data_IF_407840364600
#
_entry.id   IF_407840364600
#
_cell.length_a   1.000
_cell.length_b   1.000
_cell.length_c   1.000
_cell.angle_alpha   90.00
_cell.angle_beta   90.00
_cell.angle_gamma   90.00
#
_symmetry.space_group_name_H-M   'P 1'
#
loop_
_entity.id
_entity.type
_entity.pdbx_description
1 polymer ?
#
# COMPACT_ATOMS: atom_id res chain seq x y z
N UNK A 1 -14.16 -0.87 0.56
CA UNK A 1 -13.43 -0.61 -1.07
C UNK A 1 -14.37 1.21 -1.03
N UNK A 2 -13.29 1.95 -0.99
CA UNK A 2 -13.59 3.45 -1.46
C UNK A 2 -13.17 3.95 -3.00
N UNK A 3 -13.94 4.48 -3.93
CA UNK A 3 -13.68 4.39 -5.34
C UNK A 3 -13.76 5.91 -5.27
N UNK A 4 -14.83 6.83 -4.83
CA UNK A 4 -14.16 8.33 -4.69
C UNK A 4 -14.74 8.87 -3.34
N UNK A 5 -14.23 10.20 -3.62
CA UNK A 5 -14.35 11.12 -2.57
C UNK A 5 -15.38 10.92 -1.17
N UNK A 6 -16.91 11.33 -2.58
CA UNK A 6 -18.40 11.24 -1.87
C UNK A 6 -18.34 10.01 -0.17
N UNK A 7 -17.93 9.32 -1.17
CA UNK A 7 -18.34 7.93 -0.06
C UNK A 7 -17.18 8.09 1.32
N UNK A 8 -16.00 8.74 1.16
CA UNK A 8 -15.44 8.52 2.24
C UNK A 8 -15.78 9.95 3.36
N UNK A 9 -16.53 10.54 2.53
CA UNK A 9 -17.28 12.13 3.09
C UNK A 9 -18.39 11.63 3.90
N UNK A 10 -19.48 10.81 2.92
CA UNK A 10 -20.32 10.23 3.94
C UNK A 10 -19.96 9.26 4.96
N UNK A 11 -18.99 8.40 4.95
CA UNK A 11 -18.62 7.69 6.52
C UNK A 11 -17.93 8.59 7.46
N UNK A 12 -17.41 9.99 7.07
CA UNK A 12 -17.09 11.08 8.06
C UNK A 12 -18.23 11.21 8.70
N UNK A 13 -19.12 11.70 8.06
CA UNK A 13 -20.55 11.86 8.42
C UNK A 13 -21.12 11.60 9.25
N UNK A 14 -21.38 9.93 9.03
CA UNK A 14 -22.14 9.13 9.80
C UNK A 14 -21.10 8.83 11.48
N UNK A 15 -19.45 8.89 11.08
CA UNK A 15 -18.81 8.90 12.17
C UNK A 15 -19.14 10.12 12.98
N UNK A 16 -19.44 11.32 12.49
CA UNK A 16 -19.53 12.46 13.62
C UNK A 16 -21.45 12.71 13.94
N UNK A 17 -22.25 11.98 13.23
CA UNK A 17 -23.39 11.54 13.82
C UNK A 17 -23.11 10.28 14.94
N UNK A 18 -23.02 9.43 15.35
CA UNK A 18 -22.33 8.61 16.12
C UNK A 18 -21.87 9.08 17.09
N UNK A 19 -20.64 10.06 17.05
CA UNK A 19 -20.33 10.48 18.03
C UNK A 19 -21.06 11.47 18.68
N UNK A 20 -22.07 12.08 18.13
CA UNK A 20 -22.94 13.15 18.55
C UNK A 20 -24.23 12.26 19.75
N UNK A 21 -24.86 10.99 18.98
CA UNK A 21 -25.41 9.96 20.16
C UNK A 21 -24.95 9.57 20.81
N UNK A 22 -23.26 8.95 21.23
CA UNK A 22 -22.83 9.03 21.80
C UNK A 22 -22.51 9.84 23.09
N UNK A 23 -21.70 11.18 22.42
CA UNK A 23 -22.12 12.10 23.47
C UNK A 23 -23.49 12.32 24.57
N UNK A 24 -24.74 12.33 23.46
CA UNK A 24 -26.12 12.29 24.40
C UNK A 24 -26.27 11.33 25.37
N UNK A 25 -25.61 10.30 25.08
CA UNK A 25 -25.92 8.55 25.81
C UNK A 25 -25.09 8.96 27.14
N UNK A 26 -23.99 10.09 27.34
CA UNK A 26 -22.83 9.63 28.33
C UNK A 26 -22.14 8.81 27.60
N UNK A 27 -21.47 8.29 26.51
CA UNK A 27 -21.24 6.92 26.74
C UNK A 27 -19.19 7.78 26.39
N UNK A 28 -18.39 7.39 26.71
CA UNK A 28 -16.79 7.23 26.49
C UNK A 28 -16.44 7.19 25.16
N UNK A 29 -15.93 7.79 24.61
CA UNK A 29 -14.81 7.42 23.49
C UNK A 29 -13.76 8.65 22.82
N UNK A 30 -13.13 7.79 22.16
CA UNK A 30 -11.93 8.83 21.48
C UNK A 30 -12.28 9.62 20.69
N UNK A 31 -12.13 10.92 21.04
CA UNK A 31 -12.80 11.93 20.51
C UNK A 31 -12.05 12.73 18.71
N UNK A 32 -10.72 12.36 19.00
CA UNK A 32 -9.79 12.38 18.29
C UNK A 32 -9.36 11.16 17.36
N UNK A 33 -10.26 10.21 16.97
CA UNK A 33 -9.94 9.10 16.33
C UNK A 33 -9.44 9.37 14.82
N UNK A 34 -8.87 8.85 14.48
CA UNK A 34 -8.21 9.11 12.97
C UNK A 34 -8.59 8.41 12.16
N UNK A 35 -9.15 8.68 10.76
CA UNK A 35 -10.18 8.22 9.88
C UNK A 35 -9.27 8.32 8.76
N UNK A 36 -8.82 6.85 8.40
CA UNK A 36 -8.01 6.50 7.24
C UNK A 36 -8.81 5.91 6.14
N UNK A 37 -8.41 5.51 5.18
CA UNK A 37 -8.91 4.62 4.10
C UNK A 37 -7.99 3.36 3.59
N UNK A 38 -8.66 2.65 3.13
CA UNK A 38 -8.00 1.43 2.34
C UNK A 38 -7.59 2.06 0.66
N UNK A 39 -6.45 2.58 0.37
CA UNK A 39 -6.64 2.37 -1.50
C UNK A 39 -6.27 1.34 -1.98
N UNK A 40 -7.32 0.34 -2.35
CA UNK A 40 -7.30 -1.13 -3.11
C UNK A 40 -7.84 -0.75 -4.28
N UNK A 41 -8.52 0.27 -5.12
CA UNK A 41 -8.73 0.42 -6.17
C UNK A 41 -8.76 1.27 -7.32
N UNK A 42 -8.34 0.76 -8.26
CA UNK A 42 -7.77 1.58 -9.63
C UNK A 42 -8.28 2.94 -9.44
N UNK A 43 -9.52 3.29 -9.49
CA UNK A 43 -10.16 4.66 -9.20
C UNK A 43 -9.29 5.30 -7.66
N UNK A 44 -9.63 4.98 -6.83
CA UNK A 44 -8.87 5.44 -5.60
C UNK A 44 -7.66 5.88 -5.69
N UNK A 45 -6.86 4.87 -6.37
CA UNK A 45 -4.70 4.93 -6.52
C UNK A 45 -4.90 6.16 -7.52
N UNK A 46 -5.91 6.50 -8.91
CA UNK A 46 -5.61 7.26 -9.56
C UNK A 46 -5.88 8.80 -8.91
N UNK A 47 -6.92 9.14 -7.86
CA UNK A 47 -7.20 10.08 -7.02
C UNK A 47 -6.53 10.36 -5.79
N UNK A 48 -5.45 9.76 -5.52
CA UNK A 48 -4.71 9.62 -4.12
C UNK A 48 -4.57 10.74 -3.79
N UNK A 49 -4.10 11.70 -4.33
CA UNK A 49 -3.99 13.46 -3.99
C UNK A 49 -4.91 13.47 -3.87
N UNK A 50 -6.10 13.96 -4.12
CA UNK A 50 -7.39 14.03 -3.56
C UNK A 50 -7.73 13.31 -1.81
N UNK A 51 -7.68 12.09 -2.14
CA UNK A 51 -8.27 11.65 -0.72
C UNK A 51 -7.04 11.76 0.09
N UNK A 52 -6.15 12.07 -0.20
CA UNK A 52 -4.80 12.62 0.67
C UNK A 52 -4.99 13.56 1.44
N UNK A 53 -5.92 14.82 1.24
CA UNK A 53 -5.80 16.22 1.44
C UNK A 53 -7.70 15.80 2.51
N UNK A 54 -7.91 14.72 2.69
CA UNK A 54 -9.10 14.50 3.39
C UNK A 54 -8.98 13.02 4.54
N UNK A 55 -7.82 11.91 3.81
CA UNK A 55 -8.15 11.34 5.07
C UNK A 55 -6.72 11.54 6.00
N UNK A 56 -6.91 10.53 7.11
CA UNK A 56 -5.59 10.74 8.25
C UNK A 56 -4.51 10.12 8.04
N UNK A 57 -4.79 9.13 7.42
CA UNK A 57 -3.94 8.14 7.08
C UNK A 57 -4.42 7.23 5.55
N UNK A 58 -3.43 6.31 4.69
CA UNK A 58 -3.57 5.41 3.69
C UNK A 58 -3.07 4.21 4.36
N UNK A 59 -3.69 2.99 4.31
CA UNK A 59 -3.22 1.82 3.97
C UNK A 59 -3.52 1.10 2.24
N UNK A 60 -2.56 0.96 1.80
CA UNK A 60 -2.44 0.44 0.73
C UNK A 60 -2.85 -1.18 0.74
N UNK A 61 -4.48 -1.69 0.23
CA UNK A 61 -4.75 -2.65 -0.04
C UNK A 61 -3.86 -3.77 -1.33
N UNK A 62 -2.77 -4.47 -1.38
CA UNK A 62 -2.05 -5.10 -1.78
C UNK A 62 -2.51 -6.07 -2.84
N UNK A 63 -3.44 -6.86 -2.19
CA UNK A 63 -4.14 -8.03 -3.11
C UNK A 63 -5.24 -7.42 -3.96
N UNK A 64 -6.13 -6.72 -3.44
CA UNK A 64 -7.66 -5.93 -4.18
C UNK A 64 -6.82 -5.01 -5.19
N UNK A 65 -5.73 -3.84 -4.53
CA UNK A 65 -5.77 -3.21 -5.41
C UNK A 65 -4.80 -3.77 -6.94
N UNK A 66 -4.09 -4.82 -6.55
CA UNK A 66 -3.51 -5.77 -7.85
C UNK A 66 -4.75 -6.36 -8.95
N UNK A 67 -5.79 -7.04 -7.65
CA UNK A 67 -7.22 -7.57 -8.75
C UNK A 67 -7.73 -6.57 -9.85
N UNK A 68 -7.58 -5.40 -9.10
CA UNK A 68 -8.37 -4.23 -9.87
C UNK A 68 -7.67 -3.72 -10.93
N UNK A 69 -6.24 -3.31 -10.72
CA UNK A 69 -5.69 -2.85 -11.35
C UNK A 69 -5.66 -3.85 -12.39
N UNK A 70 -5.17 -4.97 -12.65
CA UNK A 70 -5.32 -5.88 -13.17
C UNK A 70 -6.64 -6.79 -13.86
N UNK A 71 -7.59 -5.78 -13.40
CA UNK A 71 -8.94 -6.66 -14.32
C UNK A 71 -9.11 -8.13 -13.94
N UNK A 72 -8.06 -8.57 -13.09
CA UNK A 72 -7.96 -10.24 -12.68
C UNK A 72 -8.60 -10.84 -11.41
N UNK A 73 -9.51 -11.48 -11.33
CA UNK A 73 -9.82 -12.26 -10.68
C UNK A 73 -8.81 -13.59 -9.74
N UNK A 74 -8.45 -13.14 -8.72
CA UNK A 74 -7.24 -14.10 -8.24
C UNK A 74 -7.66 -15.39 -7.88
N UNK A 75 -8.95 -15.59 -7.85
CA UNK A 75 -9.80 -16.46 -7.38
C UNK A 75 -9.88 -17.80 -8.81
N UNK A 76 -10.12 -17.29 -10.03
CA UNK A 76 -9.89 -17.61 -11.22
C UNK A 76 -8.45 -18.26 -11.64
N UNK A 77 -8.43 -19.30 -11.64
CA UNK A 77 -7.33 -20.41 -12.07
C UNK A 77 -7.03 -20.11 -13.52
N UNK A 78 -7.49 -19.59 -14.34
CA UNK A 78 -7.21 -19.83 -16.02
C UNK A 78 -6.72 -18.33 -15.83
N UNK A 79 -7.14 -17.43 -15.25
CA UNK A 79 -6.28 -15.85 -15.36
C UNK A 79 -5.14 -15.41 -14.28
N UNK A 80 -5.26 -16.46 -13.12
CA UNK A 80 -4.31 -15.90 -12.05
C UNK A 80 -2.64 -15.80 -12.25
N UNK A 81 -2.35 -16.17 -13.70
CA UNK A 81 -1.55 -15.74 -14.04
C UNK A 81 -0.83 -14.91 -14.56
N UNK A 82 -2.09 -13.87 -14.86
CA UNK A 82 -2.06 -12.02 -14.77
C UNK A 82 -1.66 -11.63 -13.66
N UNK A 83 -1.98 -12.32 -12.40
CA UNK A 83 -1.79 -11.52 -10.72
C UNK A 83 -0.61 -11.28 -10.52
N UNK A 84 0.48 -10.18 -10.41
CA UNK A 84 1.28 -10.19 -9.42
C UNK A 84 1.25 -8.46 -9.45
N UNK A 85 2.22 -8.62 -7.94
CA UNK A 85 2.39 -7.23 -7.66
C UNK A 85 3.61 -6.55 -8.05
N UNK A 86 4.34 -7.20 -9.11
CA UNK A 86 5.56 -7.38 -10.11
C UNK A 86 4.89 -6.59 -11.03
N UNK A 87 3.65 -6.51 -11.06
CA UNK A 87 3.28 -5.90 -12.76
C UNK A 87 3.51 -3.84 -12.56
N UNK A 88 4.30 -4.02 -13.44
CA UNK A 88 4.62 -2.45 -13.50
C UNK A 88 3.45 -1.30 -13.67
N UNK A 89 2.27 -1.81 -14.05
CA UNK A 89 1.38 -1.14 -13.58
C UNK A 89 0.43 -0.84 -12.22
N UNK A 90 1.35 -2.07 -11.68
CA UNK A 90 0.66 -2.22 -9.98
C UNK A 90 1.61 -1.51 -9.15
N UNK A 91 2.80 -2.01 -9.53
CA UNK A 91 3.95 -1.10 -8.59
C UNK A 91 4.08 0.94 -8.89
N UNK A 92 3.85 0.94 -9.90
CA UNK A 92 3.47 2.91 -10.35
C UNK A 92 1.83 2.84 -9.32
N UNK A 93 1.36 2.37 -9.37
CA UNK A 93 -0.26 2.51 -8.71
C UNK A 93 0.43 2.63 -7.14
N UNK A 94 1.38 1.90 -6.72
CA UNK A 94 1.75 1.32 -5.17
C UNK A 94 2.72 2.77 -5.02
N UNK A 95 3.75 3.02 -6.16
CA UNK A 95 4.53 4.21 -5.48
C UNK A 95 3.72 5.50 -5.82
N UNK A 96 2.73 6.04 -6.69
CA UNK A 96 1.57 6.79 -6.76
C UNK A 96 1.35 7.72 -5.19
N UNK A 97 0.42 6.33 -4.80
CA UNK A 97 -0.31 5.82 -3.71
C UNK A 97 0.73 6.92 -2.32
N UNK A 98 2.16 6.26 -2.25
CA UNK A 98 3.13 6.55 -1.50
C UNK A 98 3.32 8.04 -1.45
N UNK A 99 3.54 8.37 -2.87
CA UNK A 99 3.90 9.99 -2.88
C UNK A 99 3.10 10.85 -2.73
N UNK A 100 1.81 10.35 -3.15
CA UNK A 100 0.33 11.60 -2.96
C UNK A 100 0.19 11.78 -1.60
N UNK A 101 0.48 10.30 -0.48
CA UNK A 101 0.37 10.91 1.20
C UNK A 101 1.66 10.93 1.58
N UNK A 102 2.62 11.26 1.10
CA UNK A 102 4.26 11.62 1.76
C UNK A 102 4.42 13.33 1.28
N UNK A 103 3.33 13.71 0.29
CA UNK A 103 3.41 14.99 -0.02
C UNK A 103 2.17 15.84 0.56
N UNK A 104 1.22 15.17 1.13
CA UNK A 104 0.22 15.40 2.00
C UNK A 104 0.54 15.41 3.43
N UNK A 105 1.61 15.16 3.68
CA UNK A 105 2.20 14.86 5.29
C UNK A 105 1.49 13.60 5.84
N UNK A 106 0.70 13.03 5.35
CA UNK A 106 -0.13 12.17 5.75
C UNK A 106 1.28 10.40 6.05
N UNK A 107 0.47 9.32 7.15
CA UNK A 107 1.46 8.34 7.06
C UNK A 107 0.64 7.24 5.78
N UNK A 108 1.41 6.92 5.23
CA UNK A 108 1.01 5.50 4.60
C UNK A 108 1.56 4.03 4.93
N UNK A 109 0.49 2.98 5.33
CA UNK A 109 0.59 1.80 5.44
C UNK A 109 0.09 0.99 4.45
N UNK A 110 0.63 -0.30 4.41
CA UNK A 110 0.21 -1.73 3.76
C UNK A 110 0.03 -2.69 4.56
N UNK A 111 -0.93 -3.48 3.63
CA UNK A 111 -1.43 -4.31 4.38
C UNK A 111 -1.22 -5.55 2.79
N UNK A 112 -1.68 -6.90 3.42
CA UNK A 112 -1.74 -7.70 2.25
C UNK A 112 0.00 -8.90 1.91
N UNK A 113 0.02 -9.42 1.01
CA UNK A 113 1.17 -10.25 0.88
C UNK A 113 2.57 -9.69 0.55
N UNK A 114 2.21 -8.12 -0.04
CA UNK A 114 3.14 -7.68 -0.99
C UNK A 114 4.40 -7.36 0.63
N UNK A 115 3.23 -6.60 1.84
CA UNK A 115 4.11 -6.43 3.08
C UNK A 115 5.42 -6.99 3.27
N UNK A 116 4.88 -8.09 3.55
CA UNK A 116 6.10 -9.21 3.61
C UNK A 116 6.91 -10.11 3.15
N UNK A 117 6.53 -9.60 1.71
CA UNK A 117 7.57 -10.11 0.30
C UNK A 117 8.97 -9.77 0.37
N UNK A 118 9.74 -10.45 0.40
CA UNK A 118 11.41 -10.16 0.71
C UNK A 118 11.67 -9.35 -0.75
N UNK A 119 11.14 -9.84 -1.52
CA UNK A 119 11.61 -8.53 -2.94
C UNK A 119 10.92 -7.31 -3.39
N UNK A 120 9.64 -6.93 -2.54
CA UNK A 120 8.96 -6.07 -2.42
C UNK A 120 9.10 -5.08 -1.31
N UNK A 121 10.16 -5.44 -0.42
CA UNK A 121 10.33 -4.83 0.63
C UNK A 121 11.17 -3.75 0.68
N UNK A 122 12.21 -4.13 -0.23
CA UNK A 122 13.24 -2.78 -1.28
C UNK A 122 12.99 -1.88 -1.65
N UNK A 123 11.69 -1.99 -2.50
CA UNK A 123 10.95 -1.30 -3.60
C UNK A 123 10.35 -0.57 -2.57
N UNK A 124 9.65 -1.03 -1.63
CA UNK A 124 8.60 -0.25 -0.55
C UNK A 124 9.10 1.00 0.48
N UNK A 125 10.25 0.48 1.12
CA UNK A 125 11.27 1.10 1.60
C UNK A 125 11.62 2.42 0.89
N UNK A 126 12.14 2.24 -0.38
CA UNK A 126 12.53 3.14 -1.86
C UNK A 126 11.62 3.98 -1.73
N UNK A 127 10.50 3.37 -2.20
CA UNK A 127 9.24 4.69 -2.63
C UNK A 127 8.93 5.57 -1.02
N UNK A 128 9.54 4.78 0.31
CA UNK A 128 9.13 5.56 1.37
C UNK A 128 7.80 5.50 1.99
N UNK A 129 7.40 4.04 1.87
CA UNK A 129 6.32 3.25 2.97
C UNK A 129 6.74 3.41 4.42
N UNK A 130 5.52 3.69 5.32
CA UNK A 130 6.12 4.32 6.43
C UNK A 130 5.85 2.96 7.43
N UNK A 131 4.58 1.82 7.22
CA UNK A 131 3.95 1.02 8.02
C UNK A 131 3.76 -0.47 7.08
N UNK A 132 4.46 -1.27 7.69
CA UNK A 132 4.38 -2.63 7.14
C UNK A 132 3.67 -3.53 8.02
N UNK A 133 2.05 -3.88 7.17
CA UNK A 133 1.47 -4.74 8.75
C UNK A 133 1.47 -6.11 7.72
N UNK A 134 1.74 -7.41 8.60
CA UNK A 134 2.13 -8.40 7.97
C UNK A 134 2.09 -9.38 9.40
N UNK A 135 1.75 -10.50 9.27
CA UNK A 135 2.11 -12.01 9.76
C UNK A 135 3.09 -11.88 11.11
N UNK A 136 2.71 -12.12 12.27
CA UNK A 136 4.00 -12.25 13.32
C UNK A 136 4.83 -12.85 13.18
N UNK A 137 5.26 -14.20 11.99
CA UNK A 137 6.11 -14.98 11.65
C UNK A 137 6.88 -14.22 10.50
N UNK A 138 6.84 -13.57 9.41
CA UNK A 138 6.91 -12.82 8.76
C UNK A 138 7.66 -11.56 9.74
N UNK A 139 7.88 -10.75 11.07
CA UNK A 139 8.08 -9.29 11.32
C UNK A 139 10.15 -9.30 11.56
N UNK A 140 10.21 -10.61 11.80
CA UNK A 140 12.04 -11.01 12.59
C UNK A 140 12.12 -10.66 10.92
N UNK A 141 12.17 -11.06 10.05
CA UNK A 141 12.54 -11.36 8.52
C UNK A 141 12.71 -9.95 7.69
N UNK A 142 11.38 -9.61 7.61
CA UNK A 142 11.41 -7.98 7.40
C UNK A 142 12.09 -6.95 7.99
N UNK A 143 12.09 -7.06 9.48
CA UNK A 143 12.87 -5.79 10.52
C UNK A 143 14.60 -6.26 9.83
N UNK A 144 15.34 -7.77 9.79
CA UNK A 144 15.99 -7.32 9.73
C UNK A 144 16.57 -6.87 8.29
N UNK A 145 15.98 -7.17 7.09
CA UNK A 145 15.81 -6.71 5.87
C UNK A 145 16.09 -5.30 5.88
N UNK A 146 15.03 -4.38 6.82
CA UNK A 146 14.94 -3.30 6.84
C UNK A 146 16.07 -2.45 7.23
N UNK A 147 17.30 -3.13 8.09
CA UNK A 147 18.14 -3.09 8.73
C UNK A 147 19.50 -2.94 7.96
N UNK A 148 19.48 -3.60 6.61
CA UNK A 148 20.25 -3.96 5.95
C UNK A 148 20.93 -2.97 5.23
N UNK A 149 19.96 -2.10 4.73
CA UNK A 149 19.91 -1.19 3.31
C UNK A 149 20.01 0.06 4.30
N UNK A 150 20.57 1.40 3.21
CA UNK A 150 20.37 2.85 3.28
C UNK A 150 18.75 2.87 2.56
N UNK A 151 18.43 4.03 2.08
CA UNK A 151 17.43 4.45 1.34
C UNK A 151 17.79 4.51 -0.09
N UNK A 152 19.50 5.03 0.04
CA UNK A 152 20.01 5.73 -0.96
C UNK A 152 19.98 4.72 -1.88
N UNK A 153 20.90 3.54 -1.15
CA UNK A 153 20.93 2.15 -2.13
C UNK A 153 19.66 1.79 -2.77
N UNK A 154 19.05 1.25 -1.97
CA UNK A 154 17.41 1.13 -2.46
C UNK A 154 16.69 2.45 -3.60
N UNK A 155 16.96 3.16 -3.37
CA UNK A 155 16.53 4.31 -4.88
C UNK A 155 16.99 3.99 -6.27
N UNK A 156 17.93 3.42 -5.75
CA UNK A 156 18.86 2.98 -7.39
C UNK A 156 18.41 1.63 -7.84
N UNK A 157 17.82 0.68 -6.71
CA UNK A 157 17.80 -0.76 -6.93
C UNK A 157 15.97 -0.47 -7.30
N UNK A 158 15.09 0.58 -6.92
CA UNK A 158 13.76 0.84 -7.48
C UNK A 158 13.79 2.07 -8.96
N UNK A 159 14.60 2.58 -8.95
CA UNK A 159 14.62 2.74 -10.17
C UNK A 159 14.99 2.49 -10.78
N UNK A 160 15.43 1.41 -11.42
CA UNK A 160 15.92 0.26 -12.40
C UNK A 160 15.15 -0.90 -12.28
N UNK A 161 14.32 -1.15 -11.50
CA UNK A 161 12.87 -1.89 -10.76
C UNK A 161 11.51 -1.30 -11.89
N UNK A 162 11.47 0.16 -11.69
CA UNK A 162 10.50 0.92 -12.61
C UNK A 162 10.73 0.73 -13.55
N UNK A 163 12.22 0.91 -14.44
CA UNK A 163 12.18 1.07 -16.11
C UNK A 163 11.92 -0.59 -16.81
N UNK A 164 11.69 -0.75 -15.86
CA UNK A 164 11.49 -2.18 -17.25
C UNK A 164 10.01 -2.32 -17.23
N UNK A 165 9.47 -3.15 -18.43
CA UNK A 165 8.60 -2.81 -19.26
C UNK A 165 7.21 -4.12 -18.20
N UNK A 166 8.14 -5.83 -18.23
CA UNK A 166 7.32 -6.80 -17.84
C UNK A 166 7.02 -7.00 -16.73
N UNK A 167 6.51 -7.49 -15.88
CA UNK A 167 6.70 -8.51 -14.83
C UNK A 167 7.50 -9.66 -14.56
N UNK A 168 7.81 -10.33 -15.38
CA UNK A 168 9.05 -10.88 -15.59
C UNK A 168 10.70 -10.44 -14.99
N UNK A 169 10.69 -9.02 -16.06
CA UNK A 169 11.87 -8.22 -16.01
C UNK A 169 11.84 -8.02 -14.32
N UNK A 170 11.03 -7.46 -13.98
CA UNK A 170 11.04 -6.78 -12.20
C UNK A 170 11.05 -8.05 -11.79
N UNK A 171 10.30 -9.12 -11.52
CA UNK A 171 10.83 -10.24 -10.73
C UNK A 171 11.92 -10.95 -10.66
N UNK A 172 12.80 -10.94 -12.25
CA UNK A 172 13.90 -11.75 -12.55
C UNK A 172 14.96 -10.80 -11.36
N UNK A 173 15.06 -9.48 -11.92
CA UNK A 173 15.55 -8.11 -11.44
C UNK A 173 15.90 -8.00 -9.46
N UNK A 174 14.75 -8.20 -9.17
CA UNK A 174 14.66 -8.19 -7.92
C UNK A 174 15.00 -9.83 -7.35
N UNK A 175 14.52 -10.87 -7.38
CA UNK A 175 15.37 -12.04 -6.96
C UNK A 175 16.77 -12.13 -7.24
N UNK A 176 17.08 -11.75 -8.39
CA UNK A 176 19.03 -12.01 -8.15
C UNK A 176 19.35 -10.52 -6.88
N UNK A 177 18.34 -9.71 -6.74
CA UNK A 177 18.87 -8.66 -5.72
C UNK A 177 18.85 -9.09 -4.70
N UNK A 178 17.79 -9.90 -3.93
CA UNK A 178 17.54 -10.42 -2.80
C UNK A 178 18.72 -11.98 -2.48
N UNK A 179 18.94 -12.69 -4.11
CA UNK A 179 20.00 -13.57 -3.66
C UNK A 179 21.26 -13.46 -3.11
N UNK A 180 21.63 -11.90 -3.88
CA UNK A 180 23.18 -11.69 -3.75
C UNK A 180 23.54 -10.84 -2.28
N UNK A 181 22.43 -10.92 -1.11
CA UNK A 181 22.48 -10.30 -0.05
C UNK A 181 21.93 -11.46 1.71
N UNK A 182 21.12 -12.55 1.08
CA UNK A 182 20.81 -13.46 1.67
C UNK A 182 21.72 -14.84 1.55
N UNK A 183 22.84 -14.52 0.92
CA UNK A 183 23.44 -15.90 0.61
C UNK A 183 25.10 -15.06 0.77
#
# INVERSE_FOLDING_TARGET
LVTCLDELREAKALIEEIKAELDEKNIAYKKDIQVGIMVETAAASLIADIFAKEADFFSIGTNDLTQYTMSVDRGNKKVSYLYSTFNPAVLRSIRHIIACGREAGIMVGMCGEAASDPMMIPLLLAFGLNEFSMSASAILRARKMVTEYSVEELQAVADKAMSFATTAEVEDYMRKFVEKITG
#
